data_IF_401625860810
#
_entry.id   IF_401625860810
#
_cell.length_a   1.000
_cell.length_b   1.000
_cell.length_c   1.000
_cell.angle_alpha   90.00
_cell.angle_beta   90.00
_cell.angle_gamma   90.00
#
_symmetry.space_group_name_H-M   'P 1'
#
loop_
_entity.id
_entity.type
_entity.pdbx_description
1 polymer ?
#
# COMPACT_ATOMS: atom_id res chain seq x y z
N UNK A 1 6.74 -3.84 8.80
CA UNK A 1 7.59 -3.18 8.36
C UNK A 1 8.46 -3.60 6.72
N UNK A 2 8.67 -2.85 6.17
CA UNK A 2 9.28 -3.36 4.74
C UNK A 2 10.97 -3.51 5.14
N UNK A 3 12.06 -4.35 5.23
CA UNK A 3 13.11 -4.70 5.64
C UNK A 3 14.01 -4.19 4.35
N UNK A 4 13.43 -3.96 3.40
CA UNK A 4 14.14 -4.11 2.65
C UNK A 4 14.43 -2.76 1.93
N UNK A 5 15.00 -1.81 2.71
CA UNK A 5 15.83 -0.62 2.49
C UNK A 5 17.03 -0.96 1.15
N UNK A 6 17.29 0.05 0.70
CA UNK A 6 18.47 0.01 -0.48
C UNK A 6 19.65 -0.94 0.49
N UNK A 7 20.33 -1.12 -0.48
CA UNK A 7 21.28 -2.29 -0.02
C UNK A 7 21.04 -3.64 1.00
N UNK A 8 20.22 -3.61 1.27
CA UNK A 8 19.24 -4.66 2.36
C UNK A 8 19.94 -3.81 3.65
N UNK A 9 20.08 -2.73 4.21
CA UNK A 9 19.73 -2.25 5.32
C UNK A 9 18.76 -1.51 5.81
N UNK A 10 18.03 -1.48 6.92
CA UNK A 10 16.92 -0.32 7.88
C UNK A 10 16.88 0.64 7.25
N UNK A 11 16.55 1.49 6.27
CA UNK A 11 16.73 2.79 6.35
C UNK A 11 15.91 3.86 6.93
N UNK A 12 16.02 4.80 7.45
CA UNK A 12 14.55 5.34 7.60
C UNK A 12 13.99 6.51 6.40
N UNK A 13 13.05 6.17 6.13
CA UNK A 13 12.51 7.23 4.89
C UNK A 13 11.69 8.21 5.58
N UNK A 14 12.87 9.71 4.94
CA UNK A 14 12.96 11.10 5.76
C UNK A 14 12.27 11.80 3.89
N UNK A 15 11.53 12.92 3.95
CA UNK A 15 10.96 13.79 3.43
C UNK A 15 10.32 13.16 2.20
N UNK A 16 9.17 12.78 2.30
CA UNK A 16 8.87 11.89 1.38
C UNK A 16 8.39 12.93 0.14
N UNK A 17 8.78 12.49 -1.31
CA UNK A 17 8.64 13.19 -2.23
C UNK A 17 7.04 12.99 -3.05
N UNK A 18 6.27 11.74 -2.47
CA UNK A 18 4.80 11.84 -2.28
C UNK A 18 4.38 11.21 -0.97
N UNK A 19 2.88 11.59 -0.74
CA UNK A 19 2.36 10.62 0.06
C UNK A 19 1.26 10.41 -0.58
N UNK A 20 0.66 9.07 -0.51
CA UNK A 20 -0.21 8.37 -1.31
C UNK A 20 -1.55 7.94 -0.02
N UNK A 21 -2.40 7.87 0.04
CA UNK A 21 -3.63 7.31 0.88
C UNK A 21 -4.46 6.74 0.65
N UNK A 22 -5.21 5.14 0.38
CA UNK A 22 -6.44 5.08 0.30
C UNK A 22 -6.86 5.21 1.48
N UNK A 23 -8.50 5.61 1.87
CA UNK A 23 -9.33 6.19 2.81
C UNK A 23 -10.22 5.12 3.02
N UNK A 24 -10.36 4.22 1.11
CA UNK A 24 -11.55 3.14 1.15
C UNK A 24 -10.96 2.10 0.45
N UNK A 25 -11.58 0.92 0.74
CA UNK A 25 -11.02 -0.57 -0.14
C UNK A 25 -10.69 -0.10 -1.32
N UNK A 26 -11.82 0.62 -2.27
CA UNK A 26 -11.95 0.71 -3.72
C UNK A 26 -10.65 1.22 -4.42
N UNK A 27 -10.16 1.95 -3.32
CA UNK A 27 -9.12 2.95 -3.84
C UNK A 27 -7.59 2.44 -4.09
N UNK A 28 -7.45 0.90 -3.10
CA UNK A 28 -6.51 0.26 -2.96
C UNK A 28 -5.84 0.14 -3.92
N UNK A 29 -6.79 -0.67 -5.06
CA UNK A 29 -6.22 -0.93 -6.46
C UNK A 29 -5.57 0.21 -7.10
N UNK A 30 -5.86 1.23 -7.02
CA UNK A 30 -5.44 2.80 -8.09
C UNK A 30 -4.18 3.39 -6.99
N UNK A 31 -4.23 2.82 -5.72
CA UNK A 31 -2.99 3.33 -5.11
C UNK A 31 -1.85 2.63 -5.42
N UNK A 32 -2.07 0.78 -4.93
CA UNK A 32 -0.88 0.22 -5.52
C UNK A 32 -0.76 0.72 -6.68
N UNK A 33 -1.16 0.61 -7.81
CA UNK A 33 -0.92 0.90 -9.61
C UNK A 33 -0.07 2.11 -9.50
N UNK A 34 -0.25 3.44 -8.66
CA UNK A 34 0.30 4.50 -8.34
C UNK A 34 1.80 3.88 -7.76
N UNK A 35 1.92 3.37 -6.58
CA UNK A 35 3.36 2.46 -5.73
C UNK A 35 3.94 1.60 -6.95
N UNK A 36 3.79 1.01 -7.53
CA UNK A 36 4.20 0.64 -8.95
C UNK A 36 4.59 1.22 -9.94
N UNK A 37 4.19 2.03 -10.39
CA UNK A 37 5.20 3.42 -11.18
C UNK A 37 6.13 4.09 -10.78
N UNK A 38 5.81 4.35 -9.79
CA UNK A 38 6.69 4.85 -8.49
C UNK A 38 8.24 3.67 -8.54
N UNK A 39 7.95 2.69 -8.16
CA UNK A 39 8.83 1.51 -8.39
C UNK A 39 9.56 1.30 -9.68
N UNK A 40 9.18 1.87 -10.49
CA UNK A 40 9.33 1.86 -12.34
C UNK A 40 10.13 2.77 -12.23
N UNK A 41 10.16 3.87 -11.87
CA UNK A 41 10.69 5.19 -11.83
C UNK A 41 11.90 5.43 -10.67
N UNK A 42 12.28 4.26 -10.08
CA UNK A 42 13.58 3.76 -9.21
C UNK A 42 13.31 4.82 -7.98
N UNK A 43 11.74 5.17 -7.33
CA UNK A 43 11.39 5.40 -6.06
C UNK A 43 11.22 4.18 -5.11
N UNK A 44 12.01 4.59 -3.72
CA UNK A 44 11.47 3.30 -3.09
C UNK A 44 10.21 4.09 -2.40
N UNK A 45 9.15 2.66 -2.14
CA UNK A 45 8.04 2.74 -1.49
C UNK A 45 7.74 2.15 0.19
N UNK A 46 7.40 3.15 1.34
CA UNK A 46 7.82 2.92 2.22
C UNK A 46 6.13 3.37 2.96
N UNK A 47 5.37 2.15 3.76
CA UNK A 47 4.03 2.21 4.11
C UNK A 47 3.71 1.04 4.90
N UNK A 48 2.28 1.21 5.32
CA UNK A 48 1.42 0.40 6.07
C UNK A 48 0.23 -0.02 5.57
N UNK A 49 -0.11 -1.16 5.24
CA UNK A 49 -1.72 -1.53 5.19
C UNK A 49 -2.73 -1.93 5.74
N UNK A 50 -3.94 -1.06 6.48
CA UNK A 50 -4.59 -2.13 7.17
C UNK A 50 -4.76 -3.77 7.01
N UNK A 51 -5.03 -4.21 8.05
CA UNK A 51 -5.78 -6.07 7.61
C UNK A 51 -6.82 -5.80 6.93
N UNK A 52 -7.92 -5.09 7.15
CA UNK A 52 -8.82 -4.91 6.34
C UNK A 52 -8.54 -4.43 5.15
N UNK A 53 -8.12 -3.99 4.76
CA UNK A 53 -8.05 -3.58 3.44
C UNK A 53 -7.45 -4.70 2.60
N UNK A 54 -6.80 -5.65 3.38
CA UNK A 54 -6.43 -6.70 2.24
C UNK A 54 -8.09 -7.68 1.68
N UNK A 55 -9.45 -7.35 2.18
CA UNK A 55 -10.44 -7.57 1.46
C UNK A 55 -10.74 -7.30 0.16
N UNK A 56 -10.10 -6.08 -0.32
CA UNK A 56 -10.09 -5.47 -1.03
C UNK A 56 -9.26 -5.63 -2.29
N UNK A 57 -7.81 -6.49 -2.01
CA UNK A 57 -6.70 -7.27 -2.61
C UNK A 57 -7.48 -8.32 -3.20
N UNK A 58 -8.32 -9.41 -2.72
CA UNK A 58 -8.75 -10.78 -3.24
C UNK A 58 -10.48 -10.09 -4.30
N UNK A 59 -10.53 -10.17 -5.77
CA UNK A 59 -11.84 -10.13 -6.27
C UNK A 59 -12.91 -11.23 -5.49
N UNK A 60 -12.67 -12.09 -4.86
CA UNK A 60 -13.85 -12.81 -4.13
C UNK A 60 -14.34 -12.60 -2.79
N UNK A 61 -13.44 -11.61 -2.20
CA UNK A 61 -14.01 -11.39 -1.05
C UNK A 61 -14.70 -10.06 -0.52
N UNK A 62 -14.76 -9.11 -1.97
CA UNK A 62 -15.78 -7.89 -2.11
C UNK A 62 -17.08 -8.08 -1.37
N UNK A 63 -17.52 -9.48 -1.12
CA UNK A 63 -18.80 -9.73 -0.94
C UNK A 63 -18.82 -9.99 0.58
N UNK A 64 -17.83 -10.44 1.48
CA UNK A 64 -17.74 -11.00 3.01
C UNK A 64 -17.55 -9.54 3.73
N UNK A 65 -18.22 -8.50 3.64
CA UNK A 65 -18.84 -7.78 4.87
C UNK A 65 -18.68 -8.00 6.14
N UNK A 66 -18.31 -8.08 6.80
CA UNK A 66 -18.48 -9.00 7.91
C UNK A 66 -19.87 -7.87 8.86
N UNK A 67 -20.57 -8.17 8.61
CA UNK A 67 -21.62 -7.54 9.71
C UNK A 67 -21.89 -5.96 10.09
N UNK A 68 -22.77 -5.02 9.58
CA UNK A 68 -23.58 -4.09 10.20
C UNK A 68 -22.85 -3.31 10.94
N UNK A 69 -22.94 -2.20 11.10
CA UNK A 69 -22.60 -1.20 12.22
C UNK A 69 -22.97 -0.02 12.02
#
# INVERSE_FOLDING_TARGET
MLEDGPEGRPVLFSAPHAILVAETGAEVPALLAALDVARAEGFWVAGWISYEAGYALEPKLTGLDPDGG
#
